data_IF_509996164755
#
_entry.id   IF_509996164755
#
_cell.length_a   1.000
_cell.length_b   1.000
_cell.length_c   1.000
_cell.angle_alpha   90.00
_cell.angle_beta   90.00
_cell.angle_gamma   90.00
#
_symmetry.space_group_name_H-M   'P 1'
#
loop_
_entity.id
_entity.type
_entity.pdbx_description
1 polymer ?
#
# COMPACT_ATOMS: atom_id res chain seq x y z
N UNK A 1 -6.38 -8.09 12.18
CA UNK A 1 -7.46 -7.88 12.77
C UNK A 1 -8.79 -7.86 12.31
N UNK A 2 -9.60 -7.76 13.35
CA UNK A 2 -11.14 -8.34 13.08
C UNK A 2 -11.82 -6.88 13.10
N UNK A 3 -12.42 -6.40 11.86
CA UNK A 3 -12.81 -5.48 11.54
C UNK A 3 -14.56 -5.65 11.06
N UNK A 4 -15.43 -5.76 12.21
CA UNK A 4 -16.76 -5.99 11.69
C UNK A 4 -17.31 -5.19 10.46
N UNK A 5 -18.84 -5.22 9.93
CA UNK A 5 -19.11 -4.49 9.15
C UNK A 5 -19.18 -2.76 9.22
N UNK A 6 -18.73 -2.21 8.85
CA UNK A 6 -18.71 -0.92 8.81
C UNK A 6 -18.82 0.00 8.01
N UNK A 7 -20.04 0.01 7.90
CA UNK A 7 -20.57 0.35 6.47
C UNK A 7 -20.62 1.80 5.94
N UNK A 8 -19.77 2.97 7.38
CA UNK A 8 -19.84 4.27 7.35
C UNK A 8 -18.10 4.67 7.13
N UNK A 9 -17.41 3.69 7.06
CA UNK A 9 -15.70 4.08 7.17
C UNK A 9 -15.51 4.60 6.21
N UNK A 10 -14.67 5.95 6.35
CA UNK A 10 -14.27 6.48 4.99
C UNK A 10 -12.76 6.64 5.16
N UNK A 11 -12.39 6.65 5.96
CA UNK A 11 -10.62 6.71 6.52
C UNK A 11 -11.03 5.33 7.71
N UNK A 12 -9.45 4.49 7.19
CA UNK A 12 -8.82 3.57 7.72
C UNK A 12 -7.28 3.85 7.77
N UNK A 13 -6.70 4.39 8.55
CA UNK A 13 -5.51 4.46 9.40
C UNK A 13 -4.41 3.42 10.38
N UNK A 14 -4.00 2.54 9.70
CA UNK A 14 -3.12 2.13 10.28
C UNK A 14 -1.29 2.44 10.75
N UNK A 15 -1.42 3.31 10.41
CA UNK A 15 0.29 3.37 9.03
C UNK A 15 1.23 3.73 10.87
N UNK A 16 2.46 3.16 10.06
CA UNK A 16 3.58 2.82 10.95
C UNK A 16 3.13 2.29 12.32
N UNK A 17 3.10 0.99 12.21
CA UNK A 17 2.77 0.34 13.29
C UNK A 17 3.76 -1.05 13.17
N UNK A 18 3.34 -2.13 13.96
CA UNK A 18 4.26 -3.43 13.53
C UNK A 18 3.95 -4.37 13.55
N UNK A 19 2.38 -4.55 12.67
CA UNK A 19 1.59 -4.96 12.26
C UNK A 19 2.15 -6.27 11.41
N UNK A 20 1.47 -7.97 12.46
CA UNK A 20 1.83 -9.08 11.40
C UNK A 20 1.40 -9.18 10.36
N UNK A 21 2.11 -10.37 9.74
CA UNK A 21 2.27 -10.86 8.16
C UNK A 21 0.36 -11.40 7.81
N UNK A 22 0.15 -10.32 7.08
CA UNK A 22 -1.45 -10.43 6.54
C UNK A 22 -1.88 -9.91 5.11
N UNK A 23 -2.42 -10.41 4.57
CA UNK A 23 -2.80 -9.81 3.19
C UNK A 23 -4.11 -8.43 3.35
N UNK A 24 -4.36 -8.39 2.30
CA UNK A 24 -5.08 -6.83 2.54
C UNK A 24 -6.63 -6.92 2.54
N UNK A 25 -7.43 -8.49 2.53
CA UNK A 25 -8.41 -9.01 2.37
C UNK A 25 -9.27 -8.33 3.83
N UNK A 26 -8.68 -8.07 4.63
CA UNK A 26 -9.26 -7.44 5.83
C UNK A 26 -10.32 -6.31 5.60
N UNK A 27 -9.49 -5.72 4.47
CA UNK A 27 -10.09 -4.24 4.29
C UNK A 27 -10.91 -4.51 2.91
N UNK A 28 -11.44 -5.50 2.11
CA UNK A 28 -12.48 -5.66 0.70
C UNK A 28 -13.85 -4.70 0.99
N UNK A 29 -14.13 -5.29 2.61
CA UNK A 29 -15.77 -5.37 2.54
C UNK A 29 -16.29 -3.43 3.01
N UNK A 30 -14.65 -2.47 3.41
CA UNK A 30 -15.06 -1.15 3.35
C UNK A 30 -15.12 -0.46 2.19
N UNK A 31 -16.21 -0.46 1.34
CA UNK A 31 -16.63 0.07 0.52
C UNK A 31 -16.62 1.39 0.13
N UNK A 32 -16.73 2.02 1.14
CA UNK A 32 -16.88 3.77 1.62
C UNK A 32 -15.47 3.78 1.79
N UNK A 33 -14.91 3.35 1.79
CA UNK A 33 -13.33 4.06 1.69
C UNK A 33 -12.90 4.44 1.03
N UNK A 34 -12.23 5.92 1.45
CA UNK A 34 -11.70 7.48 0.50
C UNK A 34 -10.06 7.42 0.73
N UNK A 35 -9.90 6.89 2.22
CA UNK A 35 -8.54 6.86 2.29
C UNK A 35 -7.86 5.39 3.38
N UNK A 36 -7.00 4.73 3.00
CA UNK A 36 -6.29 3.62 3.46
C UNK A 36 -4.83 4.04 3.78
N UNK A 37 -4.35 3.92 4.67
CA UNK A 37 -2.79 4.20 5.13
C UNK A 37 -2.85 3.14 5.90
N UNK A 38 -1.41 2.23 5.65
CA UNK A 38 -1.63 0.63 5.91
C UNK A 38 0.63 1.00 5.58
N UNK A 39 1.22 1.55 4.67
CA UNK A 39 2.35 1.88 4.90
C UNK A 39 3.21 2.56 6.38
N UNK A 40 4.19 2.56 6.25
CA UNK A 40 4.97 3.40 6.95
C UNK A 40 6.10 4.05 6.38
N UNK A 41 6.12 5.36 6.51
CA UNK A 41 7.27 6.57 6.25
C UNK A 41 8.20 6.97 7.19
N UNK A 42 8.15 6.03 8.41
CA UNK A 42 9.16 6.83 9.27
C UNK A 42 10.66 5.70 9.19
N UNK A 43 11.28 6.30 8.47
CA UNK A 43 12.93 5.79 8.36
C UNK A 43 13.54 4.96 9.90
N UNK A 44 13.40 5.68 11.05
CA UNK A 44 13.94 5.09 12.51
C UNK A 44 13.46 3.88 12.52
N UNK A 45 11.77 4.01 12.09
CA UNK A 45 11.36 2.71 12.96
C UNK A 45 11.53 1.59 11.68
N UNK A 46 11.55 1.62 10.24
CA UNK A 46 11.39 0.66 9.31
C UNK A 46 13.25 0.70 9.65
N UNK A 47 13.93 1.11 10.10
CA UNK A 47 15.05 0.74 10.41
C UNK A 47 15.54 -0.06 11.29
N UNK A 48 14.50 0.16 11.98
CA UNK A 48 14.69 -1.05 13.38
C UNK A 48 13.70 -2.37 13.09
N UNK A 49 13.02 -2.14 11.93
CA UNK A 49 12.38 -3.60 11.21
C UNK A 49 10.77 -3.37 11.89
N UNK A 50 10.24 -2.00 12.22
CA UNK A 50 9.12 -1.89 12.66
C UNK A 50 8.72 -1.21 11.37
N UNK A 51 7.42 -1.90 11.22
CA UNK A 51 6.63 -1.79 9.92
C UNK A 51 5.54 -3.11 9.67
N UNK A 52 4.62 -2.63 9.11
CA UNK A 52 3.28 -3.18 8.54
C UNK A 52 3.59 -4.14 7.79
N UNK A 53 3.60 -5.56 7.90
CA UNK A 53 3.50 -7.26 6.89
C UNK A 53 2.51 -7.27 5.88
N UNK A 54 1.54 -5.88 5.23
CA UNK A 54 1.19 -6.28 4.79
C UNK A 54 1.45 -7.08 3.18
N UNK A 55 1.29 -7.81 2.46
CA UNK A 55 2.01 -8.38 1.39
C UNK A 55 0.77 -8.95 0.48
N UNK A 56 1.38 -9.62 -0.84
CA UNK A 56 0.46 -9.71 -2.05
C UNK A 56 0.11 -8.97 -3.07
N UNK A 57 -1.21 -8.99 -3.37
CA UNK A 57 -1.23 -7.93 -4.53
C UNK A 57 -2.12 -7.38 -3.99
N UNK A 58 -2.85 -5.83 -4.59
CA UNK A 58 -3.86 -4.86 -4.54
C UNK A 58 -4.93 -5.33 -4.93
N UNK A 59 -4.95 -6.46 -5.90
CA UNK A 59 -6.40 -7.25 -6.16
C UNK A 59 -7.49 -7.21 -5.13
N UNK A 60 -7.17 -7.00 -3.53
CA UNK A 60 -8.11 -7.25 -2.47
C UNK A 60 -9.14 -5.66 -2.51
N UNK A 61 -8.29 -4.75 -2.73
CA UNK A 61 -8.89 -3.39 -3.08
C UNK A 61 -9.99 -3.16 -4.26
N UNK A 62 -9.85 -4.12 -5.33
CA UNK A 62 -10.77 -3.61 -6.50
C UNK A 62 -12.07 -3.35 -6.67
N UNK A 63 -12.72 -3.47 -5.61
CA UNK A 63 -14.09 -3.27 -5.13
C UNK A 63 -14.44 -1.28 -4.32
N UNK A 64 -13.13 -1.44 -3.98
CA UNK A 64 -12.96 -0.07 -3.44
C UNK A 64 -13.28 0.88 -4.40
N UNK A 65 -13.88 1.03 -5.01
CA UNK A 65 -14.36 2.19 -6.00
C UNK A 65 -14.83 3.69 -5.17
N UNK A 66 -14.55 3.91 -4.51
CA UNK A 66 -14.35 5.48 -3.59
C UNK A 66 -12.88 5.57 -2.79
N UNK A 67 -12.21 4.39 -2.97
CA UNK A 67 -10.84 4.50 -2.29
C UNK A 67 -9.87 5.82 -3.39
N UNK A 68 -9.54 6.97 -3.07
CA UNK A 68 -8.38 8.04 -3.27
C UNK A 68 -7.40 8.12 -3.25
N UNK A 69 -7.02 7.71 -2.29
CA UNK A 69 -5.80 8.37 -1.14
C UNK A 69 -5.47 6.42 -1.02
N UNK A 70 -3.94 5.83 -1.02
CA UNK A 70 -3.40 5.00 -1.00
C UNK A 70 -2.29 5.01 -0.31
N UNK A 71 -1.77 4.59 0.87
CA UNK A 71 -0.63 4.42 1.50
C UNK A 71 0.04 3.21 1.45
N UNK A 72 1.04 2.60 0.54
CA UNK A 72 1.61 0.91 1.13
C UNK A 72 3.09 1.34 0.90
N UNK A 73 3.56 2.72 1.24
CA UNK A 73 5.13 2.79 1.84
C UNK A 73 6.19 1.58 2.49
N UNK A 74 6.76 1.08 2.38
CA UNK A 74 7.75 0.10 3.11
C UNK A 74 7.00 -0.71 3.21
N UNK A 75 5.96 -2.08 2.46
CA UNK A 75 5.09 -2.76 2.58
C UNK A 75 5.78 -3.79 2.29
N UNK A 76 5.17 -5.52 2.00
CA UNK A 76 5.75 -6.42 1.41
C UNK A 76 4.75 -6.85 0.35
N UNK A 77 3.97 -5.21 -0.16
CA UNK A 77 2.50 -5.75 -1.40
C UNK A 77 3.51 -5.75 -2.19
N UNK A 78 3.32 -6.24 -3.19
CA UNK A 78 4.13 -6.54 -4.89
C UNK A 78 3.78 -6.46 -6.31
N UNK A 79 2.20 -6.26 -6.05
CA UNK A 79 1.36 -6.18 -7.69
C UNK A 79 -0.14 -5.95 -7.03
N UNK A 80 -0.75 -6.02 -8.88
CA UNK A 80 -2.22 -5.37 -8.87
C UNK A 80 -2.58 -4.14 -8.87
N UNK A 81 -1.44 -3.26 -9.51
CA UNK A 81 -1.77 -1.78 -9.89
C UNK A 81 -2.59 -2.15 -10.89
N UNK A 82 -2.91 -2.61 -11.85
CA UNK A 82 -4.20 -2.86 -12.99
C UNK A 82 -4.93 -3.24 -12.28
N UNK A 83 -5.44 -3.38 -10.82
CA UNK A 83 -7.26 -3.72 -9.83
C UNK A 83 -7.09 -2.53 -9.53
N UNK A 84 -6.51 -1.01 -9.22
CA UNK A 84 -6.86 0.30 -8.69
C UNK A 84 -8.07 0.41 -9.37
N UNK A 85 -9.05 0.94 -9.21
CA UNK A 85 -9.47 1.77 -9.36
C UNK A 85 -9.29 3.20 -10.01
N UNK A 86 -10.04 3.70 -11.02
CA UNK A 86 -9.79 5.06 -11.41
C UNK A 86 -9.63 6.19 -10.36
N UNK A 87 -10.44 5.88 -9.11
CA UNK A 87 -10.66 7.06 -8.06
C UNK A 87 -9.14 7.33 -7.44
N UNK A 88 -8.25 6.54 -7.63
CA UNK A 88 -7.02 6.67 -6.95
C UNK A 88 -6.05 8.04 -7.40
N UNK A 89 -6.60 9.10 -6.56
CA UNK A 89 -5.44 10.53 -6.85
C UNK A 89 -4.52 10.40 -6.71
N UNK A 90 -3.96 9.23 -5.81
CA UNK A 90 -3.01 9.66 -4.43
C UNK A 90 -2.39 8.31 -4.45
N UNK A 91 -1.27 7.70 -4.54
CA UNK A 91 -0.69 6.86 -4.09
C UNK A 91 0.79 6.30 -3.89
N UNK A 92 0.73 6.56 -2.00
CA UNK A 92 2.09 6.83 -1.69
C UNK A 92 2.69 5.05 -1.82
N UNK A 93 3.99 5.32 -2.25
CA UNK A 93 4.79 3.54 -2.43
C UNK A 93 6.26 4.08 -2.04
N UNK A 94 6.46 4.67 -1.30
CA UNK A 94 8.11 5.25 -0.52
C UNK A 94 8.59 3.79 -0.25
N UNK A 95 9.90 3.48 -0.55
CA UNK A 95 11.23 2.58 -0.41
C UNK A 95 11.80 3.30 0.45
N UNK A 96 12.01 3.12 1.54
CA UNK A 96 13.40 3.36 1.98
C UNK A 96 14.71 2.73 1.25
N UNK A 97 15.28 3.37 0.94
CA UNK A 97 16.35 2.43 0.68
C UNK A 97 18.02 2.36 1.44
N UNK A 98 18.47 1.53 1.72
CA UNK A 98 19.97 1.85 2.54
C UNK A 98 20.71 1.42 1.55
N UNK A 99 22.01 1.61 1.42
CA UNK A 99 23.27 1.68 0.67
C UNK A 99 23.54 0.01 0.77
N UNK A 100 22.83 -0.36 1.65
CA UNK A 100 23.28 -1.83 1.48
C UNK A 100 22.02 -2.86 0.49
N UNK A 101 21.36 -1.82 0.56
CA UNK A 101 19.77 -2.73 -0.35
C UNK A 101 19.32 -3.48 0.57
N UNK A 102 19.41 -3.63 2.35
CA UNK A 102 19.03 -4.31 3.35
C UNK A 102 17.51 -4.63 2.95
N UNK A 103 16.66 -3.46 2.30
CA UNK A 103 15.48 -3.60 2.77
C UNK A 103 14.53 -4.16 1.41
N UNK A 104 14.12 -5.77 0.91
CA UNK A 104 13.61 -5.84 0.20
C UNK A 104 11.99 -5.52 0.14
N UNK A 105 11.04 -4.71 0.27
CA UNK A 105 10.14 -4.78 -0.01
C UNK A 105 9.56 -4.75 -1.14
N UNK A 106 8.52 -5.32 -1.13
CA UNK A 106 7.39 -5.65 -2.26
C UNK A 106 7.36 -4.31 -3.37
N UNK A 107 6.80 -3.51 -2.53
CA UNK A 107 6.43 -2.22 -3.29
C UNK A 107 7.45 -1.28 -3.71
N UNK A 108 9.04 -2.40 -3.45
CA UNK A 108 9.85 -2.22 -4.75
C UNK A 108 9.12 -2.33 -6.36
N UNK A 109 8.17 -3.67 -6.12
CA UNK A 109 8.10 -3.98 -7.47
C UNK A 109 6.61 -2.90 -8.03
N UNK A 110 6.52 -2.55 -7.73
CA UNK A 110 5.22 -1.26 -7.28
C UNK A 110 5.82 -0.41 -7.96
N UNK A 111 6.83 -0.21 -7.83
CA UNK A 111 7.73 1.51 -7.77
C UNK A 111 8.41 1.53 -9.19
N UNK A 112 8.69 0.01 -9.48
CA UNK A 112 9.32 0.16 -10.99
C UNK A 112 8.43 -0.19 -11.90
N UNK A 113 7.17 -0.61 -11.73
CA UNK A 113 6.25 -0.70 -12.85
C UNK A 113 5.53 0.86 -12.98
N UNK A 114 5.61 1.45 -12.19
CA UNK A 114 5.05 3.25 -12.24
C UNK A 114 6.16 3.83 -13.43
N UNK A 115 7.32 3.65 -12.41
CA UNK A 115 8.63 4.39 -13.31
C UNK A 115 9.09 3.89 -14.80
N UNK A 116 8.72 2.39 -14.90
CA UNK A 116 8.92 2.14 -16.22
C UNK A 116 8.09 2.95 -16.95
N UNK A 117 6.61 3.29 -16.82
CA UNK A 117 5.55 4.35 -17.66
C UNK A 117 5.84 5.36 -17.65
N UNK A 118 6.93 5.62 -17.22
CA UNK A 118 7.26 7.72 -17.15
C UNK A 118 8.61 7.81 -18.19
N UNK A 119 9.05 6.50 -19.15
CA UNK A 119 9.72 6.63 -19.72
C UNK A 119 9.58 5.76 -21.38
N UNK A 120 8.21 5.61 -21.58
CA UNK A 120 7.66 5.83 -22.77
C UNK A 120 6.86 7.09 -23.77
N UNK A 121 7.78 8.12 -23.48
CA UNK A 121 7.34 9.00 -24.23
C UNK A 121 8.69 10.21 -24.46
N UNK A 122 9.63 9.53 -25.48
CA UNK A 122 10.12 10.43 -26.16
C UNK A 122 10.82 9.97 -27.49
N UNK A 123 10.30 9.99 -28.83
CA UNK A 123 10.94 9.83 -30.06
C UNK A 123 9.98 10.66 -31.26
#
# INVERSE_FOLDING_TARGET
LELDDLPQLELLSCHSNNLPKQDLTIFSNFTNLTTLRIGNNDKEQVEKSIYNRFYGSLESLKDLNKLSELNISNTDIDSGLEFLSDSIGTLEHEVISDESNKYNFGVNEIHKQLTTCGNSIST
#
